data_IF_221007803805
#
_entry.id   IF_221007803805
#
_cell.length_a   1.000
_cell.length_b   1.000
_cell.length_c   1.000
_cell.angle_alpha   90.00
_cell.angle_beta   90.00
_cell.angle_gamma   90.00
#
_symmetry.space_group_name_H-M   'P 1'
#
loop_
_entity.id
_entity.type
_entity.pdbx_description
1 polymer ?
#
# COMPACT_ATOMS: atom_id res chain seq x y z
N UNK A 1 -13.04 19.76 -11.83
CA UNK A 1 -14.00 19.40 -10.64
C UNK A 1 -13.78 18.37 -9.89
N UNK A 2 -13.65 18.08 -8.96
CA UNK A 2 -13.52 17.16 -8.28
C UNK A 2 -14.86 16.55 -8.22
N UNK A 3 -15.34 15.02 -8.96
CA UNK A 3 -16.19 14.39 -8.75
C UNK A 3 -16.55 13.93 -6.91
N UNK A 4 -17.64 14.41 -6.52
CA UNK A 4 -17.82 14.09 -5.25
C UNK A 4 -17.95 12.92 -5.27
N UNK A 5 -17.10 12.02 -4.15
CA UNK A 5 -17.35 10.42 -3.89
C UNK A 5 -18.43 10.30 -3.46
N UNK A 6 -19.01 8.73 -3.41
CA UNK A 6 -20.23 8.64 -3.05
C UNK A 6 -20.62 8.04 -2.04
N UNK A 7 -19.71 7.82 -1.27
CA UNK A 7 -19.37 7.60 0.42
C UNK A 7 -18.64 8.51 1.04
N UNK A 8 -19.53 9.61 1.39
CA UNK A 8 -18.88 10.76 2.01
C UNK A 8 -19.12 10.56 3.52
N UNK A 9 -19.26 9.53 4.19
CA UNK A 9 -19.05 9.13 5.55
C UNK A 9 -17.59 9.56 6.12
N UNK A 10 -17.57 9.64 7.40
CA UNK A 10 -16.24 9.90 8.11
C UNK A 10 -15.46 8.52 8.03
N UNK A 11 -14.38 8.50 8.66
CA UNK A 11 -13.23 7.74 8.60
C UNK A 11 -13.46 6.85 9.80
N UNK A 12 -13.81 5.43 9.79
CA UNK A 12 -14.43 4.83 10.93
C UNK A 12 -13.32 4.80 12.02
N UNK A 13 -14.63 4.62 12.72
CA UNK A 13 -13.68 4.94 14.76
C UNK A 13 -13.29 3.44 15.12
N UNK A 14 -11.94 3.25 15.49
CA UNK A 14 -11.80 2.39 16.29
C UNK A 14 -12.19 1.96 17.89
N UNK A 15 -11.92 1.15 18.25
CA UNK A 15 -12.11 0.73 19.57
C UNK A 15 -11.08 0.93 20.36
N UNK A 16 -9.52 0.42 19.56
CA UNK A 16 -8.32 0.09 20.11
C UNK A 16 -7.42 0.13 18.90
N UNK A 17 -6.59 0.57 19.53
CA UNK A 17 -5.28 1.00 18.68
C UNK A 17 -4.45 -0.55 18.40
N UNK A 18 -5.44 -1.94 18.84
CA UNK A 18 -4.80 -3.13 18.48
C UNK A 18 -4.85 -2.96 17.21
N UNK A 19 -4.00 -3.89 16.20
CA UNK A 19 -4.24 -4.16 15.05
C UNK A 19 -3.31 -5.88 14.64
N UNK A 20 -3.43 -6.53 13.81
CA UNK A 20 -2.55 -8.03 13.64
C UNK A 20 -3.18 -8.08 12.31
N UNK A 21 -1.97 -8.46 11.18
CA UNK A 21 -2.37 -9.28 10.26
C UNK A 21 -3.06 -10.82 10.57
N UNK A 22 -4.25 -11.14 10.43
CA UNK A 22 -4.97 -12.13 10.71
C UNK A 22 -5.25 -13.45 9.72
N UNK A 23 -4.96 -14.20 9.66
CA UNK A 23 -5.26 -15.52 8.89
C UNK A 23 -6.93 -15.60 9.15
N UNK A 24 -7.71 -15.41 7.90
CA UNK A 24 -9.49 -15.80 7.80
C UNK A 24 -9.94 -17.06 8.42
N UNK A 25 -8.87 -17.82 8.82
CA UNK A 25 -9.13 -19.18 9.47
C UNK A 25 -9.27 -19.46 10.48
N UNK A 26 -8.71 -17.70 11.61
CA UNK A 26 -8.69 -17.65 12.92
C UNK A 26 -9.62 -16.68 13.33
N UNK A 27 -10.65 -16.60 12.92
CA UNK A 27 -11.89 -15.71 12.84
C UNK A 27 -12.34 -15.35 14.25
N UNK A 28 -11.68 -16.03 15.27
CA UNK A 28 -12.18 -15.91 16.69
C UNK A 28 -10.79 -15.16 17.68
N UNK A 29 -10.17 -15.04 16.86
CA UNK A 29 -8.47 -14.55 17.20
C UNK A 29 -9.24 -12.49 17.19
N UNK A 30 -10.17 -12.47 16.39
CA UNK A 30 -10.04 -10.93 15.96
C UNK A 30 -11.19 -10.49 17.57
N UNK A 31 -12.03 -11.44 18.11
CA UNK A 31 -12.50 -11.17 19.52
C UNK A 31 -11.77 -11.51 20.31
N UNK A 32 -11.02 -12.75 20.42
CA UNK A 32 -10.50 -12.80 21.82
C UNK A 32 -9.30 -11.77 22.14
N UNK A 33 -8.60 -11.43 21.23
CA UNK A 33 -7.68 -9.99 21.22
C UNK A 33 -8.04 -9.23 20.91
N UNK A 34 -9.26 -8.49 21.09
CA UNK A 34 -9.91 -7.46 20.73
C UNK A 34 -9.61 -6.50 19.55
N UNK A 35 -9.08 -6.98 18.47
CA UNK A 35 -8.71 -6.28 17.39
C UNK A 35 -9.44 -5.56 16.56
N UNK A 36 -9.02 -4.05 16.19
CA UNK A 36 -9.73 -2.99 15.33
C UNK A 36 -8.95 -2.76 14.09
N UNK A 37 -8.02 -3.13 14.43
CA UNK A 37 -7.34 -2.75 12.32
C UNK A 37 -6.52 -4.34 11.96
N UNK A 38 -6.76 -4.51 10.57
CA UNK A 38 -5.99 -5.78 10.20
C UNK A 38 -5.39 -5.03 8.82
N UNK A 39 -4.32 -5.69 8.26
CA UNK A 39 -3.60 -5.72 6.54
C UNK A 39 -4.55 -6.65 5.92
N UNK A 40 -4.56 -5.94 4.67
CA UNK A 40 -5.01 -7.22 3.57
C UNK A 40 -3.82 -6.96 2.71
N UNK A 41 -3.28 -8.14 2.03
CA UNK A 41 -2.74 -7.69 1.04
C UNK A 41 -3.03 -7.97 -0.41
N UNK A 42 -3.34 -7.41 -1.41
CA UNK A 42 -4.04 -7.38 -2.76
C UNK A 42 -2.79 -7.55 -3.38
N UNK A 43 -2.61 -8.83 -4.14
CA UNK A 43 -1.60 -8.75 -4.85
C UNK A 43 -2.43 -9.07 -6.52
N UNK A 44 -1.61 -7.80 -7.24
CA UNK A 44 -2.45 -7.55 -8.02
C UNK A 44 -2.29 -8.10 -9.63
N UNK A 45 -1.25 -8.99 -9.59
CA UNK A 45 -1.03 -10.15 -10.68
C UNK A 45 -2.16 -11.08 -10.25
N UNK A 46 -2.61 -11.13 -8.75
CA UNK A 46 -3.82 -12.20 -8.91
C UNK A 46 -5.59 -11.69 -9.44
N UNK A 47 -5.30 -10.31 -9.22
CA UNK A 47 -6.27 -9.66 -9.72
C UNK A 47 -6.48 -9.67 -11.20
N UNK A 48 -5.04 -8.84 -12.19
CA UNK A 48 -5.36 -8.52 -13.23
C UNK A 48 -4.92 -9.79 -14.17
N UNK A 49 -3.89 -11.11 -14.20
CA UNK A 49 -4.15 -12.07 -14.89
C UNK A 49 -4.71 -12.79 -14.90
N UNK A 50 -6.20 -12.66 -14.11
CA UNK A 50 -7.53 -13.39 -14.57
C UNK A 50 -8.54 -13.57 -15.21
N UNK A 51 -9.97 -13.87 -15.42
CA UNK A 51 -10.91 -13.92 -16.06
C UNK A 51 -12.35 -13.89 -15.18
N UNK A 52 -13.51 -13.57 -16.21
CA UNK A 52 -14.43 -14.03 -15.42
C UNK A 52 -15.08 -12.96 -14.91
N UNK A 53 -14.91 -11.83 -14.22
CA UNK A 53 -15.07 -10.27 -14.65
C UNK A 53 -14.70 -9.58 -15.17
N UNK A 54 -15.20 -8.70 -16.02
CA UNK A 54 -15.50 -7.67 -17.12
C UNK A 54 -15.66 -6.00 -16.12
N UNK A 55 -14.97 -5.40 -16.13
CA UNK A 55 -14.55 -3.98 -16.29
C UNK A 55 -14.54 -2.84 -17.02
N UNK A 56 -15.47 -2.02 -17.36
CA UNK A 56 -15.31 -0.51 -17.97
C UNK A 56 -14.43 0.21 -17.11
N UNK A 57 -13.60 0.63 -17.76
CA UNK A 57 -12.62 2.12 -17.19
C UNK A 57 -12.76 3.24 -18.23
N UNK A 58 -13.08 4.19 -18.84
CA UNK A 58 -12.71 5.43 -19.53
C UNK A 58 -13.05 4.73 -21.29
N UNK A 59 -14.10 3.82 -21.50
CA UNK A 59 -14.78 2.96 -22.34
C UNK A 59 -13.78 1.91 -22.89
N UNK A 60 -12.44 1.49 -22.53
CA UNK A 60 -12.19 0.46 -22.44
C UNK A 60 -12.63 -0.81 -21.31
N UNK A 61 -12.55 -2.14 -22.09
CA UNK A 61 -13.11 -3.57 -21.27
C UNK A 61 -11.69 -3.79 -20.60
N UNK A 62 -11.66 -4.37 -18.98
CA UNK A 62 -10.58 -4.81 -18.41
C UNK A 62 -11.49 -6.37 -18.43
N UNK A 63 -10.18 -7.32 -17.76
CA UNK A 63 -10.80 -8.46 -17.77
C UNK A 63 -10.08 -8.47 -16.28
N UNK A 64 -10.89 -8.78 -15.06
CA UNK A 64 -10.41 -9.62 -13.71
C UNK A 64 -10.80 -10.62 -13.04
N UNK A 65 -9.96 -11.65 -12.31
CA UNK A 65 -10.07 -12.72 -11.56
C UNK A 65 -11.35 -12.33 -10.93
N UNK A 66 -12.05 -13.54 -11.48
CA UNK A 66 -13.42 -13.68 -10.17
C UNK A 66 -13.41 -14.25 -9.56
N UNK A 67 -12.44 -15.22 -9.32
CA UNK A 67 -11.84 -15.84 -7.80
C UNK A 67 -11.24 -15.18 -7.29
N UNK A 68 -10.66 -13.93 -7.53
CA UNK A 68 -9.70 -13.42 -6.57
C UNK A 68 -10.61 -12.46 -5.90
N UNK A 69 -11.67 -11.63 -6.94
CA UNK A 69 -12.39 -11.35 -6.09
C UNK A 69 -13.38 -11.89 -5.15
N UNK A 70 -13.98 -12.97 -5.23
CA UNK A 70 -14.55 -13.92 -4.64
C UNK A 70 -13.91 -13.93 -3.35
N UNK A 71 -12.31 -14.19 -3.22
CA UNK A 71 -11.77 -14.24 -1.78
C UNK A 71 -11.42 -12.93 -1.12
N UNK A 72 -11.99 -11.93 -1.82
CA UNK A 72 -11.28 -11.06 -1.30
C UNK A 72 -13.04 -10.35 -0.67
N UNK A 73 -13.95 -10.44 -1.21
CA UNK A 73 -15.40 -10.17 -0.29
C UNK A 73 -15.11 -11.27 -0.05
N UNK A 74 -15.59 -12.09 0.48
CA UNK A 74 -15.36 -12.93 1.77
C UNK A 74 -14.41 -12.54 2.80
N UNK A 75 -13.62 -12.26 2.71
CA UNK A 75 -12.81 -11.83 3.28
C UNK A 75 -12.74 -10.62 4.40
N UNK A 76 -12.82 -9.24 3.28
CA UNK A 76 -13.49 -8.49 3.71
C UNK A 76 -14.67 -8.07 4.27
N UNK A 77 -15.59 -8.85 3.95
CA UNK A 77 -17.49 -8.89 4.33
C UNK A 77 -17.33 -9.41 6.20
N UNK A 78 -16.10 -10.58 5.95
CA UNK A 78 -15.93 -11.01 7.82
C UNK A 78 -14.94 -10.01 8.17
N UNK A 79 -14.15 -8.44 7.78
CA UNK A 79 -13.53 -8.30 9.16
C UNK A 79 -14.80 -6.61 9.20
N UNK A 80 -15.39 -6.43 7.73
CA UNK A 80 -16.71 -5.34 7.86
C UNK A 80 -17.47 -5.80 9.31
N UNK A 81 -18.28 -7.20 9.01
CA UNK A 81 -19.24 -7.68 10.16
C UNK A 81 -18.58 -7.29 11.32
N UNK A 82 -17.28 -7.43 11.57
CA UNK A 82 -16.78 -7.56 12.62
C UNK A 82 -16.13 -6.64 13.20
N UNK A 83 -16.23 -5.14 12.51
CA UNK A 83 -16.33 -4.24 12.56
C UNK A 83 -14.62 -3.57 12.72
N UNK A 84 -14.29 -4.41 11.90
CA UNK A 84 -12.38 -4.34 12.03
C UNK A 84 -12.09 -2.84 10.76
N UNK A 85 -11.13 -1.90 10.81
CA UNK A 85 -10.52 -1.14 9.66
C UNK A 85 -9.50 -2.20 9.17
N UNK A 86 -9.81 -2.32 8.05
CA UNK A 86 -8.81 -2.55 6.92
C UNK A 86 -8.00 -1.84 6.00
N UNK A 87 -6.84 -1.98 6.10
CA UNK A 87 -5.79 -1.36 5.72
C UNK A 87 -5.53 -2.45 4.69
N UNK A 88 -5.46 -2.06 2.74
CA UNK A 88 -5.04 -3.42 2.13
C UNK A 88 -3.65 -2.71 1.28
N UNK A 89 -2.69 -3.64 1.37
CA UNK A 89 -1.68 -3.25 0.52
C UNK A 89 -1.47 -4.00 -0.42
N UNK A 90 -1.50 -2.58 -1.25
CA UNK A 90 -1.29 -3.11 -2.74
C UNK A 90 0.37 -2.96 -3.09
N UNK A 91 -0.06 -5.51 -4.12
CA UNK A 91 1.60 -5.53 -4.58
C UNK A 91 1.54 -5.98 -5.49
N UNK A 92 2.75 -5.71 -6.38
CA UNK A 92 2.44 -6.44 -7.21
C UNK A 92 4.19 -7.27 -7.61
N UNK A 93 3.96 -8.90 -7.82
CA UNK A 93 5.00 -9.30 -7.75
C UNK A 93 5.57 -9.58 -9.70
N UNK A 94 6.84 -9.58 -9.62
CA UNK A 94 8.22 -10.50 -10.64
C UNK A 94 7.20 -11.03 -11.69
N UNK A 95 6.80 -10.12 -12.43
CA UNK A 95 5.86 -11.60 -13.51
C UNK A 95 6.82 -11.63 -15.03
N UNK A 96 7.33 -13.06 -15.64
CA UNK A 96 8.23 -13.16 -16.52
C UNK A 96 7.17 -12.58 -17.83
N UNK A 97 5.67 -12.98 -17.66
CA UNK A 97 5.25 -12.02 -19.06
C UNK A 97 5.40 -10.48 -18.98
N UNK A 98 5.65 -9.61 -19.94
CA UNK A 98 5.23 -8.46 -19.81
C UNK A 98 3.91 -8.19 -19.55
N UNK A 99 3.55 -7.36 -18.47
CA UNK A 99 1.95 -6.69 -18.25
C UNK A 99 2.18 -5.34 -18.13
N UNK A 100 1.03 -4.41 -18.83
CA UNK A 100 0.98 -3.11 -18.73
C UNK A 100 0.84 -2.63 -17.20
N UNK A 101 1.19 -3.45 -15.95
CA UNK A 101 0.81 -2.90 -14.56
C UNK A 101 2.61 -2.51 -14.03
N UNK A 102 3.16 -3.75 -14.02
CA UNK A 102 4.69 -3.42 -13.85
C UNK A 102 5.46 -2.89 -14.28
N UNK A 103 6.55 -2.39 -13.42
CA UNK A 103 7.26 -1.35 -14.31
C UNK A 103 8.15 -1.73 -15.16
N UNK A 104 8.27 -1.27 -16.21
CA UNK A 104 8.86 -1.79 -17.77
C UNK A 104 10.77 -1.53 -17.08
N UNK A 105 11.01 -2.82 -17.71
CA UNK A 105 12.69 -3.62 -17.95
C UNK A 105 12.86 -3.61 -16.29
N UNK A 106 12.08 -3.70 -15.39
CA UNK A 106 12.33 -4.20 -14.22
C UNK A 106 12.80 -5.47 -14.12
N UNK A 107 13.82 -6.33 -13.79
CA UNK A 107 14.17 -7.51 -13.86
C UNK A 107 13.66 -8.39 -13.06
N UNK A 108 12.80 -9.22 -13.87
CA UNK A 108 11.83 -10.28 -13.20
C UNK A 108 12.46 -10.87 -12.10
N UNK A 109 13.90 -11.47 -11.99
CA UNK A 109 14.61 -12.15 -10.85
C UNK A 109 15.19 -11.39 -9.62
N UNK A 110 15.00 -10.08 -9.50
CA UNK A 110 15.23 -9.13 -8.47
C UNK A 110 13.86 -9.02 -7.52
N UNK A 111 14.05 -9.18 -6.37
CA UNK A 111 13.10 -8.70 -5.38
C UNK A 111 12.09 -9.46 -5.39
N UNK A 112 10.92 -9.40 -4.16
CA UNK A 112 10.13 -10.31 -4.12
C UNK A 112 8.61 -8.81 -4.59
N UNK A 113 8.79 -8.16 -4.91
CA UNK A 113 7.64 -7.11 -5.45
C UNK A 113 8.25 -6.07 -5.66
N UNK A 114 7.74 -5.57 -7.26
CA UNK A 114 7.81 -4.99 -8.27
C UNK A 114 7.56 -3.26 -8.20
N UNK A 115 7.78 -1.95 -8.37
CA UNK A 115 7.16 -0.92 -8.76
C UNK A 115 5.87 -0.41 -9.96
N UNK A 116 5.17 -0.33 -10.05
CA UNK A 116 4.12 -0.03 -11.56
C UNK A 116 5.05 1.02 -12.42
N UNK A 117 4.28 0.70 -13.48
CA UNK A 117 4.04 1.28 -14.92
C UNK A 117 3.93 2.73 -14.68
N UNK A 118 4.05 3.39 -13.97
CA UNK A 118 3.41 5.09 -14.04
C UNK A 118 4.13 5.61 -15.16
N UNK A 119 5.09 5.35 -15.86
CA UNK A 119 6.30 6.38 -17.00
C UNK A 119 5.45 5.61 -18.46
N UNK A 120 4.55 4.89 -18.60
CA UNK A 120 3.55 4.98 -19.87
C UNK A 120 2.21 5.25 -19.79
N UNK A 121 1.93 5.72 -20.70
CA UNK A 121 0.61 5.94 -20.93
C UNK A 121 -0.65 4.22 -20.56
N UNK A 122 -0.11 3.20 -21.53
CA UNK A 122 -0.74 1.91 -21.24
C UNK A 122 -0.81 1.67 -19.97
N UNK A 123 0.25 1.57 -18.59
CA UNK A 123 0.66 1.57 -17.82
C UNK A 123 -0.35 1.83 -16.86
N UNK A 124 -0.31 3.65 -16.75
CA UNK A 124 -1.13 4.45 -16.00
C UNK A 124 -2.59 4.69 -16.34
N UNK A 125 -3.07 3.84 -17.57
CA UNK A 125 -4.52 3.50 -17.93
C UNK A 125 -5.18 1.85 -17.35
N UNK A 126 -3.82 1.21 -17.39
CA UNK A 126 -4.09 -0.58 -16.67
C UNK A 126 -4.44 -0.27 -15.19
N UNK A 127 -3.43 0.70 -14.62
CA UNK A 127 -2.98 0.46 -13.10
C UNK A 127 -4.10 1.71 -12.69
N UNK A 128 -4.76 2.90 -12.93
CA UNK A 128 -6.11 3.57 -12.93
C UNK A 128 -7.04 2.59 -12.76
N UNK A 129 -7.34 1.76 -14.01
CA UNK A 129 -8.62 0.56 -13.84
C UNK A 129 -8.64 -0.54 -13.12
N UNK A 130 -7.72 -0.72 -12.44
CA UNK A 130 -7.50 -1.60 -11.54
C UNK A 130 -7.71 -0.87 -10.36
N UNK A 131 -7.26 0.25 -9.91
CA UNK A 131 -7.48 0.65 -8.47
C UNK A 131 -9.08 1.30 -8.59
N UNK A 132 -9.07 1.61 -9.60
CA UNK A 132 -10.87 2.58 -9.93
C UNK A 132 -11.80 1.72 -9.37
N UNK A 133 -11.42 0.09 -9.62
CA UNK A 133 -11.93 -0.85 -9.75
C UNK A 133 -12.54 -1.51 -8.16
N UNK A 134 -11.18 -1.30 -7.42
CA UNK A 134 -10.75 -1.72 -5.96
C UNK A 134 -11.67 -0.68 -5.08
N UNK A 135 -11.39 0.71 -5.38
CA UNK A 135 -11.92 1.76 -4.73
C UNK A 135 -13.89 1.72 -4.90
N UNK A 136 -14.47 1.54 -5.65
CA UNK A 136 -15.54 1.47 -6.32
C UNK A 136 -16.77 0.27 -5.46
N UNK A 137 -15.37 -0.99 -5.68
CA UNK A 137 -16.24 -1.53 -4.77
C UNK A 137 -15.93 -2.10 -3.43
N UNK A 138 -14.84 -1.59 -2.87
CA UNK A 138 -14.67 -1.93 -1.34
C UNK A 138 -14.58 -0.52 -0.61
N UNK A 139 -14.77 0.53 -1.21
CA UNK A 139 -15.32 2.20 -0.97
C UNK A 139 -16.97 2.49 -0.55
N UNK A 140 -17.46 1.58 -1.11
CA UNK A 140 -19.33 1.48 -1.18
C UNK A 140 -19.64 1.84 0.27
N UNK A 141 -20.42 3.18 0.23
CA UNK A 141 -21.03 3.34 1.43
C UNK A 141 -21.88 2.17 2.48
N UNK A 142 -22.73 1.14 1.30
CA UNK A 142 -23.27 0.07 1.74
C UNK A 142 -22.72 -1.28 2.11
N UNK A 143 -21.31 -0.86 1.99
CA UNK A 143 -20.55 -2.15 2.35
C UNK A 143 -20.52 -3.43 1.97
N UNK A 144 -21.56 -3.27 0.43
CA UNK A 144 -22.07 -4.64 -0.39
C UNK A 144 -20.84 -5.50 -0.05
N UNK A 145 -19.73 -5.43 -0.46
CA UNK A 145 -18.38 -6.65 -0.73
C UNK A 145 -17.48 -6.23 0.48
N UNK A 146 -17.86 -5.08 1.56
CA UNK A 146 -16.86 -5.36 2.95
C UNK A 146 -16.26 -4.11 2.67
N UNK A 147 -15.32 -3.34 3.44
CA UNK A 147 -14.58 -2.13 3.19
C UNK A 147 -13.36 -2.07 3.24
N UNK A 148 -12.62 -1.12 2.71
CA UNK A 148 -11.18 -0.52 2.62
C UNK A 148 -11.33 0.91 3.32
N UNK A 149 -10.61 0.90 4.49
CA UNK A 149 -10.46 2.05 4.80
C UNK A 149 -8.87 3.23 4.60
N UNK A 150 -8.32 2.04 4.22
CA UNK A 150 -6.87 2.35 4.08
C UNK A 150 -5.94 1.85 3.10
N UNK A 151 -5.30 2.85 2.39
CA UNK A 151 -4.52 1.76 1.57
C UNK A 151 -2.77 2.49 1.11
N UNK A 152 -2.30 1.05 1.48
CA UNK A 152 -0.57 0.87 1.47
C UNK A 152 -0.22 0.81 -0.18
N UNK A 153 0.74 1.59 -0.70
CA UNK A 153 1.16 1.74 -2.47
C UNK A 153 2.62 0.73 -1.89
N UNK A 154 2.84 -0.68 -2.15
CA UNK A 154 3.97 -1.48 -2.28
C UNK A 154 4.21 -1.36 -0.65
N UNK A 155 5.06 -2.15 -0.69
CA UNK A 155 5.84 -2.55 0.74
C UNK A 155 7.26 -2.20 1.10
N UNK A 156 7.80 -1.59 2.27
CA UNK A 156 8.81 -0.95 2.05
C UNK A 156 9.79 -0.68 1.46
N UNK A 157 9.38 0.39 0.19
CA UNK A 157 9.35 0.82 -0.69
C UNK A 157 10.94 1.52 -0.73
N UNK A 158 11.40 1.89 0.17
CA UNK A 158 12.86 2.78 0.42
C UNK A 158 14.10 1.60 0.46
N UNK A 159 13.10 0.03 0.55
CA UNK A 159 14.41 -0.94 0.25
C UNK A 159 13.56 -1.28 -0.98
N UNK A 160 13.93 -0.52 -2.31
CA UNK A 160 13.53 -0.80 -3.77
C UNK A 160 13.62 -2.56 -3.98
N UNK A 161 15.28 -2.87 -4.32
CA UNK A 161 15.55 -4.29 -4.45
C UNK A 161 15.02 -5.12 -4.06
N UNK A 162 14.27 -5.26 -3.15
CA UNK A 162 13.27 -6.21 -2.50
C UNK A 162 11.94 -6.09 -2.45
N UNK A 163 11.39 -5.02 -2.60
CA UNK A 163 9.87 -4.58 -2.19
C UNK A 163 8.71 -4.21 -2.71
N UNK A 164 9.84 -3.31 -3.75
CA UNK A 164 9.41 -2.81 -5.00
C UNK A 164 10.27 -1.79 -6.24
N UNK A 165 10.79 -3.11 -6.80
CA UNK A 165 11.83 -3.10 -7.66
C UNK A 165 11.42 -2.04 -8.97
N UNK A 166 12.58 -0.86 -9.59
CA UNK A 166 12.21 -0.27 -10.69
C UNK A 166 13.03 -0.23 -11.66
N UNK A 167 14.23 -1.07 -11.62
CA UNK A 167 15.23 -1.03 -12.50
C UNK A 167 16.37 -0.37 -11.77
N UNK A 168 17.01 0.07 -10.39
CA UNK A 168 17.64 0.91 -9.31
C UNK A 168 17.88 2.12 -10.03
N UNK A 169 16.94 3.15 -10.00
CA UNK A 169 16.83 4.51 -10.16
C UNK A 169 17.97 5.22 -9.35
N UNK A 170 18.28 6.80 -9.70
CA UNK A 170 18.39 7.41 -8.71
C UNK A 170 17.45 7.89 -7.55
N UNK A 171 17.52 7.99 -6.40
CA UNK A 171 16.57 8.41 -5.22
C UNK A 171 15.53 9.61 -5.36
N UNK A 172 15.56 10.53 -6.74
CA UNK A 172 14.57 11.52 -6.66
C UNK A 172 14.34 11.01 -7.95
N UNK A 173 14.38 10.31 -8.84
CA UNK A 173 13.91 9.42 -9.92
C UNK A 173 12.86 8.50 -9.85
N UNK A 174 13.07 7.49 -8.53
CA UNK A 174 12.23 6.64 -7.95
C UNK A 174 11.79 7.00 -7.14
N UNK A 175 11.82 7.72 -6.34
CA UNK A 175 10.59 8.58 -5.70
C UNK A 175 9.56 9.70 -6.28
N UNK A 176 10.26 10.01 -7.98
CA UNK A 176 9.22 10.60 -8.22
C UNK A 176 8.34 9.87 -9.37
N UNK A 177 8.64 8.17 -9.42
CA UNK A 177 7.94 7.30 -9.74
C UNK A 177 6.83 6.66 -8.72
N UNK A 178 7.19 6.88 -7.42
CA UNK A 178 6.63 5.95 -6.40
C UNK A 178 5.55 7.22 -6.12
N UNK A 179 5.91 8.70 -6.14
CA UNK A 179 4.87 9.49 -6.02
C UNK A 179 3.64 9.18 -6.79
N UNK A 180 3.73 9.10 -8.11
CA UNK A 180 2.82 9.19 -9.46
C UNK A 180 2.17 7.75 -8.92
N UNK A 181 2.43 6.62 -8.16
CA UNK A 181 1.86 5.49 -7.93
C UNK A 181 1.08 6.00 -6.61
N UNK A 182 1.14 6.85 -5.67
CA UNK A 182 0.50 7.43 -4.66
C UNK A 182 -0.39 7.71 -5.01
N UNK A 183 0.00 9.13 -6.02
CA UNK A 183 -1.41 9.89 -7.01
C UNK A 183 -2.32 9.52 -7.43
N UNK A 184 -2.17 8.13 -8.28
CA UNK A 184 -3.47 7.50 -8.94
C UNK A 184 -3.96 6.90 -8.06
N UNK A 185 -3.00 5.79 -7.32
CA UNK A 185 -3.95 5.75 -6.18
C UNK A 185 -4.98 6.52 -4.96
N UNK A 186 -4.56 7.40 -4.36
CA UNK A 186 -5.30 8.70 -3.86
C UNK A 186 -6.50 9.13 -4.82
N UNK A 187 -6.25 9.55 -5.67
CA UNK A 187 -7.43 9.97 -6.98
C UNK A 187 -8.40 9.14 -7.45
N UNK A 188 -7.90 7.19 -6.93
CA UNK A 188 -9.17 6.36 -7.52
C UNK A 188 -9.66 5.84 -6.71
N UNK A 189 -9.06 5.94 -5.24
CA UNK A 189 -9.89 5.23 -4.27
C UNK A 189 -10.86 6.62 -3.37
N UNK A 190 -10.28 7.53 -3.42
CA UNK A 190 -10.82 8.91 -2.86
C UNK A 190 -12.15 9.74 -4.27
N UNK A 191 -11.98 8.95 -5.57
CA UNK A 191 -13.27 9.20 -6.14
C UNK A 191 -14.29 8.52 -5.74
N UNK A 192 -14.29 7.41 -5.24
CA UNK A 192 -15.39 6.80 -4.73
C UNK A 192 -15.97 6.51 -2.94
N UNK A 193 -14.59 7.19 -2.21
CA UNK A 193 -14.82 7.04 -0.60
C UNK A 193 -13.90 8.56 -0.29
N UNK A 194 -14.67 9.10 0.22
CA UNK A 194 -13.80 10.94 0.70
C UNK A 194 -13.60 10.30 1.89
N UNK A 195 -12.86 9.68 2.54
CA UNK A 195 -12.52 9.26 3.74
C UNK A 195 -11.09 8.65 3.49
N UNK A 196 -10.96 7.86 2.67
CA UNK A 196 -10.27 6.79 2.12
C UNK A 196 -8.60 7.14 2.34
N UNK A 197 -7.79 6.48 3.04
CA UNK A 197 -6.41 6.96 3.50
C UNK A 197 -5.16 6.37 2.26
N UNK A 198 -4.34 7.04 1.93
CA UNK A 198 -3.26 6.37 1.31
C UNK A 198 -1.85 6.94 2.15
N UNK A 199 -1.17 5.65 2.04
CA UNK A 199 0.32 5.45 2.75
C UNK A 199 1.07 4.92 1.97
N UNK A 200 2.56 5.86 2.30
CA UNK A 200 3.76 5.62 1.63
C UNK A 200 4.59 4.30 2.49
N UNK A 201 5.08 3.02 2.61
CA UNK A 201 5.12 2.32 3.53
C UNK A 201 6.62 2.41 3.30
N UNK A 202 7.13 2.32 4.64
CA UNK A 202 9.09 2.32 4.90
C UNK A 202 9.30 0.99 5.72
N UNK A 203 10.45 0.86 5.76
CA UNK A 203 11.11 -0.07 6.41
C UNK A 203 12.03 0.76 7.88
N UNK A 204 12.10 0.18 8.52
CA UNK A 204 13.23 0.79 9.38
C UNK A 204 14.29 1.68 9.05
N UNK A 205 15.10 1.74 7.81
CA UNK A 205 16.30 2.75 7.81
C UNK A 205 15.81 4.16 7.23
N UNK A 206 16.40 4.71 8.98
CA UNK A 206 15.56 5.98 8.02
C UNK A 206 17.03 6.98 7.51
N UNK A 207 18.23 6.52 8.23
CA UNK A 207 19.73 7.48 7.29
C UNK A 207 20.89 6.72 7.00
N UNK A 208 21.64 6.82 6.68
CA UNK A 208 23.16 6.48 6.84
C UNK A 208 22.89 4.79 5.63
N UNK A 209 21.92 4.91 4.68
CA UNK A 209 21.93 3.30 3.78
C UNK A 209 23.34 3.91 3.33
N UNK A 210 24.02 2.46 2.78
CA UNK A 210 25.32 2.25 2.10
C UNK A 210 24.91 1.03 0.95
N UNK A 211 25.13 1.41 0.11
CA UNK A 211 25.72 -0.32 -0.59
C UNK A 211 24.47 -0.50 -1.87
N UNK A 212 23.80 0.57 -1.97
CA UNK A 212 22.49 0.55 -3.48
C UNK A 212 21.81 -0.23 -3.48
N UNK A 213 21.14 -1.14 -2.45
CA UNK A 213 20.31 -1.80 -2.81
C UNK A 213 18.85 -1.21 -1.85
N UNK A 214 18.72 -0.14 -1.17
CA UNK A 214 18.03 0.92 -0.75
C UNK A 214 18.27 2.50 -0.88
N UNK A 215 17.41 3.19 -0.45
CA UNK A 215 17.41 4.10 -0.51
C UNK A 215 16.90 4.68 1.41
N UNK A 216 17.35 6.34 1.65
CA UNK A 216 17.44 6.75 2.85
C UNK A 216 15.78 7.06 3.46
N UNK A 217 15.00 6.58 4.00
CA UNK A 217 13.68 6.44 4.47
C UNK A 217 13.33 7.99 4.44
N UNK A 218 14.15 9.08 5.58
CA UNK A 218 13.78 10.27 5.44
C UNK A 218 14.37 11.10 4.26
N UNK A 219 15.10 10.85 3.52
CA UNK A 219 15.26 11.47 1.87
C UNK A 219 14.10 11.16 1.03
N UNK A 220 13.29 9.57 1.00
CA UNK A 220 12.61 9.17 0.42
C UNK A 220 10.90 10.42 0.50
N UNK A 221 10.95 10.57 1.68
CA UNK A 221 9.90 11.24 2.60
C UNK A 221 9.95 12.93 1.78
N UNK A 222 10.99 13.33 1.95
CA UNK A 222 11.81 14.34 1.61
C UNK A 222 11.36 14.49 0.03
N UNK A 223 11.99 14.04 -0.53
CA UNK A 223 11.66 14.15 -2.14
C UNK A 223 9.67 13.46 -2.67
N UNK A 224 9.14 12.63 -1.81
CA UNK A 224 7.71 12.42 -2.04
C UNK A 224 7.01 13.33 -1.85
N UNK A 225 6.97 14.24 -0.84
CA UNK A 225 7.01 15.24 0.39
C UNK A 225 6.63 16.62 -1.09
N UNK A 226 8.02 17.07 -1.47
CA UNK A 226 8.33 18.25 -2.84
C UNK A 226 7.38 17.99 -4.04
N UNK A 227 7.36 16.60 -4.43
CA UNK A 227 6.67 16.05 -5.47
C UNK A 227 5.36 16.51 -5.17
N UNK A 228 4.45 16.02 -4.54
CA UNK A 228 3.09 15.85 -3.61
C UNK A 228 3.12 17.71 -3.92
N UNK A 229 3.74 18.11 -3.33
CA UNK A 229 3.29 19.88 -3.00
C UNK A 229 3.39 20.20 -4.48
N UNK A 230 4.78 20.16 -5.45
CA UNK A 230 4.75 20.80 -6.93
C UNK A 230 3.52 20.21 -7.84
N UNK A 231 2.82 19.30 -7.81
CA UNK A 231 1.84 19.20 -8.79
C UNK A 231 0.56 19.07 -8.03
N UNK A 232 -0.06 19.27 -6.95
CA UNK A 232 -0.98 19.47 -6.00
C UNK A 232 -1.76 18.63 -5.10
N UNK A 233 -0.92 19.12 -4.05
CA UNK A 233 -0.79 18.49 -2.78
C UNK A 233 -2.37 17.26 -2.67
N UNK A 234 -1.90 16.17 -1.86
CA UNK A 234 -2.85 15.51 -1.73
C UNK A 234 -2.40 14.75 -0.56
N UNK A 235 -3.59 14.70 0.67
CA UNK A 235 -3.05 13.77 1.64
C UNK A 235 -2.97 12.60 1.90
N UNK A 236 -1.68 12.35 2.52
CA UNK A 236 -0.99 10.83 2.85
C UNK A 236 -0.59 10.50 3.93
N UNK A 237 -0.20 9.67 4.04
CA UNK A 237 0.21 9.08 5.43
C UNK A 237 1.71 7.82 5.94
N UNK A 238 1.86 7.55 6.35
CA UNK A 238 3.28 7.03 6.22
C UNK A 238 3.22 5.61 7.13
N UNK A 239 3.36 4.45 6.72
CA UNK A 239 3.10 3.11 7.29
C UNK A 239 3.95 2.64 7.74
N UNK A 240 5.02 2.93 8.64
CA UNK A 240 6.31 2.36 8.86
C UNK A 240 6.59 1.67 9.20
N UNK A 241 7.67 0.66 9.43
CA UNK A 241 7.75 -0.01 10.17
C UNK A 241 8.68 -0.61 10.91
N UNK A 242 8.93 -0.45 12.43
CA UNK A 242 9.69 0.16 12.89
C UNK A 242 10.25 -1.40 13.90
N UNK A 243 11.10 -1.99 13.24
CA UNK A 243 11.13 -3.28 14.01
C UNK A 243 12.55 -2.95 14.97
N UNK A 244 12.06 -3.99 15.72
CA UNK A 244 13.30 -3.70 17.01
C UNK A 244 15.19 -3.98 16.24
N UNK A 245 16.11 -3.36 17.22
CA UNK A 245 17.62 -3.20 16.22
C UNK A 245 18.50 -4.00 17.28
N UNK A 246 19.15 -4.98 17.28
CA UNK A 246 18.66 -5.79 15.78
C UNK A 246 17.64 -6.79 16.12
N UNK A 247 17.00 -7.10 15.16
CA UNK A 247 15.42 -7.33 14.62
C UNK A 247 15.71 -9.26 15.05
N UNK A 248 16.28 -9.60 15.44
CA UNK A 248 16.31 -11.11 16.30
C UNK A 248 16.43 -10.81 17.90
N UNK A 249 16.56 -9.18 18.44
CA UNK A 249 16.24 -9.27 19.94
C UNK A 249 15.03 -8.90 20.34
N UNK A 250 14.49 -9.69 21.51
CA UNK A 250 13.18 -9.25 21.86
C UNK A 250 12.68 -8.36 22.65
N UNK A 251 14.03 -7.88 23.29
CA UNK A 251 14.39 -7.10 24.51
C UNK A 251 14.51 -5.10 23.88
N UNK A 252 12.96 -4.93 23.60
CA UNK A 252 13.09 -3.82 22.84
C UNK A 252 13.24 -3.03 23.26
N UNK A 253 13.06 -2.57 24.90
CA UNK A 253 13.50 -1.64 25.76
C UNK A 253 15.08 -1.57 25.72
N UNK A 254 15.74 -2.53 24.85
CA UNK A 254 17.26 -1.91 25.45
C UNK A 254 18.00 -0.20 25.14
N UNK A 255 18.54 -0.12 26.24
CA UNK A 255 19.07 1.42 26.61
C UNK A 255 20.02 1.95 25.50
N UNK A 256 20.23 1.27 24.75
CA UNK A 256 21.26 2.03 23.17
C UNK A 256 20.41 2.49 22.07
N UNK A 257 19.02 2.78 22.32
CA UNK A 257 18.56 3.21 21.12
C UNK A 257 18.21 4.58 21.66
N UNK A 258 18.82 5.23 21.45
CA UNK A 258 18.26 7.05 21.25
C UNK A 258 17.71 7.80 20.01
N UNK A 259 16.52 8.25 20.11
CA UNK A 259 16.34 8.41 18.80
C UNK A 259 16.82 10.00 18.50
N UNK A 260 17.34 10.18 17.41
CA UNK A 260 17.82 11.65 16.84
C UNK A 260 17.49 11.93 15.00
N UNK A 261 17.26 12.92 14.85
CA UNK A 261 17.34 12.87 13.07
C UNK A 261 17.83 12.33 12.62
N UNK A 262 19.54 11.95 13.47
CA UNK A 262 20.38 11.28 12.31
C UNK A 262 20.54 10.03 12.89
N UNK A 263 19.31 9.24 13.38
CA UNK A 263 19.67 7.66 13.70
C UNK A 263 19.51 7.05 12.52
N UNK A 264 20.52 5.59 12.05
CA UNK A 264 20.24 5.52 11.44
C UNK A 264 18.79 4.09 11.01
N UNK A 265 18.22 4.33 12.18
CA UNK A 265 17.35 3.53 12.22
C UNK A 265 16.03 4.09 12.93
N UNK A 266 14.87 4.00 12.29
CA UNK A 266 14.03 4.34 13.65
C UNK A 266 13.42 3.00 13.70
N UNK A 267 13.23 2.49 15.33
CA UNK A 267 13.37 0.97 16.09
C UNK A 267 11.75 1.29 16.91
N UNK A 268 11.45 0.28 17.55
CA UNK A 268 10.25 0.73 18.48
C UNK A 268 10.51 1.08 19.74
N UNK A 269 12.12 1.50 20.15
CA UNK A 269 12.72 1.80 21.42
C UNK A 269 12.88 2.97 20.97
N UNK A 270 12.86 3.94 19.90
CA UNK A 270 13.14 5.29 19.32
C UNK A 270 11.52 5.57 19.02
N UNK A 271 10.29 4.70 19.28
CA UNK A 271 9.32 5.31 18.88
C UNK A 271 8.62 5.39 20.11
N UNK A 272 9.14 5.34 21.09
CA UNK A 272 8.21 5.49 22.48
C UNK A 272 8.80 6.56 23.36
N UNK A 273 9.70 7.27 23.13
CA UNK A 273 10.07 8.56 23.57
C UNK A 273 9.32 9.93 23.42
#
# INVERSE_FOLDING_TARGET
PEALAENQSSYPQARSKKGLLTDTVFGTDIEELGLSYTNVNIIMNELINGSGYSYTYNGKTYQYSSNCIAKLDQTLLMYDRNNIIVNAILLWQPDQNPHSFGYPGANASIGAYHGWNVVSKEGIECISAAIHFLGERYGRSDHAYGHIASWTVGNEVNADTSWNYTGHQSAPDYAYIYTNMMRITSQAVKSSCAHARVFMSLDMYWHGVSGGTRYDGKEMIDYVNTYMKAEGDIEWGVAFHPYGNPLTEAEWWNDNATFNENAIFISMENISV
#
